data_IF_241294042533
#
_entry.id   IF_241294042533
#
_cell.length_a   1.000
_cell.length_b   1.000
_cell.length_c   1.000
_cell.angle_alpha   90.00
_cell.angle_beta   90.00
_cell.angle_gamma   90.00
#
_symmetry.space_group_name_H-M   'P 1'
#
loop_
_entity.id
_entity.type
_entity.pdbx_description
1 polymer ?
#
# COMPACT_ATOMS: atom_id res chain seq x y z
N UNK A 1 1.24 28.96 9.44
CA UNK A 1 1.88 27.99 7.74
C UNK A 1 0.53 27.40 6.98
N UNK A 2 0.38 27.75 6.11
CA UNK A 2 -1.09 28.06 5.46
C UNK A 2 -1.41 26.62 4.93
N UNK A 3 -2.31 25.88 5.43
CA UNK A 3 -3.03 24.53 5.29
C UNK A 3 -3.95 24.37 3.63
N UNK A 4 -3.28 25.02 2.79
CA UNK A 4 -3.90 24.73 1.69
C UNK A 4 -4.47 22.70 1.47
N UNK A 5 -5.68 22.46 1.88
CA UNK A 5 -5.86 21.69 1.23
C UNK A 5 -5.85 21.30 -0.52
N UNK A 6 -5.37 20.22 -0.60
CA UNK A 6 -5.26 19.57 -2.09
C UNK A 6 -6.63 19.53 -2.23
N UNK A 7 -7.82 20.41 -3.53
CA UNK A 7 -8.81 20.28 -4.07
C UNK A 7 -8.72 19.61 -5.51
N UNK A 8 -9.17 18.90 -5.23
CA UNK A 8 -9.15 18.14 -7.05
C UNK A 8 -11.08 18.01 -7.54
N UNK A 9 -11.13 18.26 -8.59
CA UNK A 9 -12.23 17.96 -9.59
C UNK A 9 -13.11 16.61 -9.07
N UNK A 10 -11.76 16.10 -8.52
CA UNK A 10 -12.73 13.82 -8.56
C UNK A 10 -13.92 14.15 -7.08
N UNK A 11 -14.86 13.02 -7.22
CA UNK A 11 -15.34 13.19 -6.13
C UNK A 11 -15.98 11.57 -5.66
N UNK A 12 -16.70 11.39 -5.12
CA UNK A 12 -16.96 9.78 -5.05
C UNK A 12 -17.81 8.58 -5.87
N UNK A 13 -17.77 9.23 -6.71
CA UNK A 13 -18.50 9.13 -8.49
C UNK A 13 -17.41 8.75 -9.11
N UNK A 14 -16.31 9.34 -9.47
CA UNK A 14 -15.33 9.67 -10.37
C UNK A 14 -14.74 8.15 -10.36
N UNK A 15 -14.71 7.19 -11.13
CA UNK A 15 -13.93 6.44 -11.55
C UNK A 15 -12.19 6.42 -11.69
N UNK A 16 -11.90 5.44 -11.15
CA UNK A 16 -10.02 5.21 -11.65
C UNK A 16 -9.37 5.80 -13.21
N UNK A 17 -10.13 5.39 -14.36
CA UNK A 17 -9.97 5.72 -15.35
C UNK A 17 -9.99 7.60 -15.98
N UNK A 18 -11.29 7.84 -14.98
CA UNK A 18 -11.35 9.22 -15.20
C UNK A 18 -10.07 10.04 -14.68
N UNK A 19 -9.71 9.69 -12.96
CA UNK A 19 -8.36 10.13 -12.43
C UNK A 19 -7.39 10.55 -13.34
N UNK A 20 -6.69 9.13 -13.68
CA UNK A 20 -5.96 8.89 -14.49
C UNK A 20 -5.57 9.74 -16.07
N UNK A 21 -7.03 9.82 -16.38
CA UNK A 21 -7.19 10.46 -17.43
C UNK A 21 -5.82 11.54 -17.99
N UNK A 22 -5.32 11.11 -19.30
CA UNK A 22 -3.85 12.24 -19.82
C UNK A 22 -2.63 12.56 -18.50
N UNK A 23 -2.72 11.19 -17.77
CA UNK A 23 -1.42 11.33 -17.01
C UNK A 23 -1.01 10.38 -17.64
N UNK A 24 0.55 10.66 -18.18
CA UNK A 24 1.36 10.06 -18.61
C UNK A 24 2.76 8.84 -17.38
N UNK A 25 2.54 7.62 -17.61
CA UNK A 25 3.36 7.46 -16.74
C UNK A 25 4.61 6.06 -17.13
N UNK A 26 4.78 6.74 -18.46
CA UNK A 26 6.17 5.92 -19.15
C UNK A 26 7.55 5.90 -18.62
N UNK A 27 8.33 4.88 -18.19
CA UNK A 27 9.02 4.62 -17.77
C UNK A 27 8.82 4.63 -16.21
N UNK A 28 7.85 5.05 -15.71
CA UNK A 28 7.55 4.83 -14.00
C UNK A 28 7.31 3.37 -13.57
N UNK A 29 7.98 3.26 -12.14
CA UNK A 29 7.85 2.12 -12.07
C UNK A 29 6.90 1.95 -10.94
N UNK A 30 6.13 0.65 -10.54
CA UNK A 30 4.88 1.11 -9.83
C UNK A 30 4.78 -0.19 -8.75
N UNK A 31 4.76 -0.19 -7.32
CA UNK A 31 4.49 -1.36 -6.49
C UNK A 31 2.71 -1.28 -6.57
N UNK A 32 1.76 -2.34 -6.37
CA UNK A 32 0.81 -2.36 -5.93
C UNK A 32 0.27 -3.45 -4.59
N UNK A 33 0.51 -3.55 -3.20
CA UNK A 33 0.67 -4.61 -2.75
C UNK A 33 -1.28 -4.76 -2.69
N UNK A 34 -1.18 -6.01 -2.78
CA UNK A 34 -3.11 -7.09 -3.19
C UNK A 34 -3.34 -6.79 -3.94
N UNK A 35 -2.36 -5.95 -5.04
CA UNK A 35 -3.31 -5.71 -6.38
C UNK A 35 -3.94 -7.18 -7.66
N UNK A 36 -4.09 -8.13 -6.72
CA UNK A 36 -4.62 -9.54 -7.74
C UNK A 36 -6.16 -9.09 -7.10
N UNK A 37 -6.83 -7.99 -6.59
CA UNK A 37 -7.98 -8.41 -6.21
C UNK A 37 -8.48 -6.79 -5.86
N UNK A 38 -9.81 -6.73 -5.70
CA UNK A 38 -10.37 -5.85 -5.02
C UNK A 38 -10.45 -4.34 -5.78
N UNK A 39 -9.77 -3.30 -4.87
CA UNK A 39 -9.60 -1.55 -4.80
C UNK A 39 -8.24 -2.04 -5.55
N UNK A 40 -7.18 -3.20 -5.30
CA UNK A 40 -5.93 -3.19 -6.14
C UNK A 40 -6.18 -3.49 -7.21
N UNK A 41 -6.47 -4.16 -7.69
CA UNK A 41 -6.52 -4.79 -9.16
C UNK A 41 -6.83 -3.81 -9.93
N UNK A 42 -7.98 -2.44 -9.71
CA UNK A 42 -8.05 -1.67 -10.45
C UNK A 42 -7.07 -0.65 -10.35
N UNK A 43 -6.82 0.12 -8.78
CA UNK A 43 -5.42 0.27 -8.40
C UNK A 43 -4.41 0.14 -10.06
N UNK A 44 -3.95 -1.00 -9.86
CA UNK A 44 -3.01 -1.48 -10.82
C UNK A 44 -3.05 -1.33 -12.47
N UNK A 45 -4.67 -1.62 -12.68
CA UNK A 45 -4.70 -1.37 -14.02
C UNK A 45 -4.92 -0.24 -14.21
N UNK A 46 -5.54 1.23 -13.27
CA UNK A 46 -5.44 2.41 -13.90
C UNK A 46 -3.87 3.29 -14.20
N UNK A 47 -2.83 2.60 -13.23
CA UNK A 47 -1.81 3.07 -13.51
C UNK A 47 -0.65 2.06 -14.47
N UNK A 48 -1.49 0.91 -14.69
CA UNK A 48 -1.14 0.27 -16.17
C UNK A 48 -1.63 0.91 -17.25
N UNK A 49 -2.80 1.27 -17.82
CA UNK A 49 -3.63 2.20 -18.70
C UNK A 49 -2.81 3.68 -18.72
N UNK A 50 -1.75 3.99 -18.16
CA UNK A 50 -1.48 5.48 -18.13
C UNK A 50 0.48 4.98 -18.28
N UNK A 51 0.85 3.62 -18.51
CA UNK A 51 2.09 3.32 -19.02
C UNK A 51 2.91 2.91 -18.20
N UNK A 52 2.46 3.12 -17.18
CA UNK A 52 3.44 2.61 -16.01
C UNK A 52 3.89 1.29 -16.13
N UNK A 53 5.35 0.78 -15.35
CA UNK A 53 5.30 -0.65 -15.35
C UNK A 53 4.88 -1.10 -13.98
N UNK A 54 4.09 -2.32 -13.88
CA UNK A 54 3.56 -2.08 -12.77
C UNK A 54 3.85 -3.33 -12.45
N UNK A 55 4.34 -3.69 -10.85
CA UNK A 55 4.17 -4.97 -9.85
C UNK A 55 3.56 -5.56 -9.11
N UNK A 56 2.64 -6.39 -9.15
CA UNK A 56 1.13 -7.01 -8.14
C UNK A 56 2.42 -7.30 -7.22
N UNK A 57 2.32 -6.93 -5.97
CA UNK A 57 2.86 -7.70 -4.99
C UNK A 57 1.53 -8.29 -4.03
N UNK A 58 1.65 -9.87 -4.11
CA UNK A 58 0.75 -10.61 -3.45
C UNK A 58 1.00 -12.07 -2.87
N UNK A 59 0.41 -12.35 -1.93
CA UNK A 59 0.63 -13.49 -1.41
C UNK A 59 0.56 -14.86 -2.37
N UNK A 60 -0.66 -14.85 -3.19
CA UNK A 60 -1.04 -15.55 -3.83
C UNK A 60 -0.85 -15.61 -5.21
N UNK A 61 -0.01 -16.01 -5.88
CA UNK A 61 0.80 -15.95 -7.23
C UNK A 61 -0.42 -16.11 -8.15
N UNK A 62 -0.76 -17.34 -7.98
CA UNK A 62 -1.67 -17.84 -9.23
C UNK A 62 -2.66 -16.95 -9.97
N UNK A 63 -3.95 -15.81 -7.97
CA UNK A 63 -4.47 -15.02 -8.33
C UNK A 63 -3.32 -13.38 -8.78
N UNK A 64 -2.31 -13.37 -8.40
CA UNK A 64 -1.82 -12.94 -9.49
C UNK A 64 -1.74 -12.94 -10.60
N UNK A 65 -1.41 -13.43 -11.18
CA UNK A 65 -0.75 -14.09 -12.57
C UNK A 65 -2.26 -13.84 -13.60
N UNK A 66 -3.38 -14.42 -12.68
CA UNK A 66 -4.32 -14.17 -13.82
C UNK A 66 -5.02 -12.81 -13.25
N UNK A 67 -5.22 -11.91 -12.35
CA UNK A 67 -5.01 -10.11 -12.51
C UNK A 67 -3.95 -9.64 -13.65
N UNK A 68 -2.08 -10.30 -13.58
CA UNK A 68 -1.82 -9.00 -14.66
C UNK A 68 -2.36 -9.88 -15.94
N UNK A 69 -2.24 -10.57 -16.43
CA UNK A 69 -3.13 -11.32 -17.66
C UNK A 69 -4.18 -10.43 -17.85
N UNK A 70 -5.32 -10.23 -16.97
CA UNK A 70 -6.01 -9.20 -17.67
C UNK A 70 -6.04 -8.15 -17.67
N UNK A 71 -5.14 -7.48 -16.47
CA UNK A 71 -4.69 -5.74 -16.73
C UNK A 71 -4.12 -6.00 -18.57
N UNK A 72 -3.11 -7.02 -18.47
CA UNK A 72 -2.49 -6.61 -19.82
C UNK A 72 -3.61 -7.08 -20.87
N UNK A 73 -4.18 -7.73 -20.99
CA UNK A 73 -5.53 -7.90 -22.23
C UNK A 73 -6.62 -6.42 -22.09
N UNK A 74 -6.90 -6.04 -21.11
CA UNK A 74 -8.15 -4.52 -21.15
C UNK A 74 -6.69 -3.70 -21.08
N UNK A 75 -5.41 -2.86 -20.98
CA UNK A 75 -4.78 -2.06 -21.07
C UNK A 75 -4.40 -1.67 -22.16
N UNK A 76 -3.44 -3.12 -23.10
CA UNK A 76 -2.29 -3.67 -23.92
C UNK A 76 -0.63 -3.45 -23.43
N UNK A 77 -0.55 -2.96 -22.29
CA UNK A 77 0.25 -3.07 -21.50
C UNK A 77 0.86 -4.11 -21.15
N UNK A 78 2.35 -4.38 -21.69
CA UNK A 78 2.55 -5.66 -21.22
C UNK A 78 3.55 -5.60 -19.96
N UNK A 79 4.04 -4.39 -19.17
CA UNK A 79 4.82 -4.42 -18.08
C UNK A 79 3.69 -4.60 -16.73
N UNK A 80 3.26 -6.07 -16.96
CA UNK A 80 2.20 -5.87 -15.44
C UNK A 80 3.14 -7.02 -15.02
N UNK A 81 4.17 -6.89 -13.91
CA UNK A 81 4.90 -8.13 -13.31
C UNK A 81 4.27 -8.72 -11.61
N UNK A 82 4.32 -9.77 -11.57
CA UNK A 82 4.07 -10.53 -10.75
C UNK A 82 4.73 -10.98 -9.14
N UNK A 83 5.08 -10.22 -8.08
CA UNK A 83 5.81 -10.82 -7.26
C UNK A 83 5.04 -10.80 -6.03
N UNK A 84 6.05 -12.16 -4.87
CA UNK A 84 5.53 -12.81 -3.90
C UNK A 84 5.75 -11.40 -2.68
N UNK A 85 4.46 -11.68 -1.74
CA UNK A 85 4.49 -10.76 -0.58
C UNK A 85 3.63 -10.96 -0.34
N UNK A 86 4.30 -11.81 1.31
CA UNK A 86 3.37 -11.65 2.75
C UNK A 86 3.72 -10.62 3.56
N UNK A 87 2.40 -10.07 3.63
CA UNK A 87 2.82 -8.74 4.98
C UNK A 87 2.82 -9.12 6.38
N UNK A 88 2.21 -10.27 6.35
CA UNK A 88 2.23 -10.88 7.54
C UNK A 88 3.38 -11.38 8.57
N UNK A 89 4.46 -11.83 7.19
CA UNK A 89 5.82 -12.47 7.82
C UNK A 89 6.56 -11.69 6.74
N UNK A 90 7.59 -11.06 7.89
CA UNK A 90 8.51 -9.89 8.19
C UNK A 90 9.99 -10.63 7.06
N UNK A 91 9.80 -11.52 7.18
CA UNK A 91 11.21 -12.16 6.19
C UNK A 91 10.48 -12.32 4.91
N UNK A 92 8.98 -12.95 4.32
CA UNK A 92 8.83 -12.40 3.06
C UNK A 92 9.29 -10.71 2.80
N UNK A 93 8.65 -9.89 3.30
CA UNK A 93 8.67 -8.52 3.09
C UNK A 93 10.42 -8.48 3.09
N UNK A 94 11.38 -8.64 3.91
CA UNK A 94 12.62 -8.79 3.85
C UNK A 94 13.21 -9.26 2.31
N UNK A 95 12.77 -10.11 2.04
CA UNK A 95 12.59 -10.56 0.58
C UNK A 95 12.13 -9.96 -0.72
N UNK A 96 11.50 -9.93 -0.36
CA UNK A 96 10.87 -8.99 -1.29
C UNK A 96 11.85 -7.09 -1.35
N UNK A 97 12.00 -6.52 -0.22
CA UNK A 97 13.13 -5.66 -0.28
C UNK A 97 14.59 -5.94 -0.87
N UNK A 98 14.79 -7.22 -0.96
CA UNK A 98 16.30 -7.39 -1.13
C UNK A 98 16.40 -8.01 -2.41
N UNK A 99 14.86 -8.39 -3.13
CA UNK A 99 14.80 -8.39 -4.48
C UNK A 99 14.31 -7.41 -5.97
N UNK A 100 14.36 -6.05 -4.79
CA UNK A 100 13.98 -4.84 -5.68
C UNK A 100 15.17 -4.59 -6.17
N UNK A 101 15.64 -3.78 -7.47
CA UNK A 101 16.06 -3.28 -7.76
C UNK A 101 16.13 -1.47 -8.78
N UNK A 102 16.77 -0.94 -8.70
CA UNK A 102 16.25 0.37 -9.39
C UNK A 102 15.56 1.55 -8.57
N UNK A 103 15.05 2.33 -9.30
CA UNK A 103 14.17 3.61 -8.76
C UNK A 103 12.52 2.87 -8.69
N UNK A 104 12.17 2.98 -7.50
CA UNK A 104 10.70 2.80 -7.54
C UNK A 104 10.13 4.47 -7.29
N UNK A 105 8.84 4.74 -8.07
CA UNK A 105 8.30 5.52 -8.15
C UNK A 105 6.73 6.16 -7.56
N UNK A 106 6.41 4.76 -7.66
CA UNK A 106 4.71 4.67 -6.77
C UNK A 106 4.36 3.41 -6.14
N UNK A 107 4.43 3.71 -4.93
CA UNK A 107 4.36 2.91 -3.98
C UNK A 107 2.66 2.81 -3.29
N UNK A 108 2.22 1.41 -3.58
CA UNK A 108 0.90 1.55 -3.36
C UNK A 108 0.71 1.13 -1.97
N UNK A 109 0.44 1.18 -0.91
CA UNK A 109 0.22 -0.09 0.00
C UNK A 109 -1.44 -0.26 0.43
N UNK A 110 -1.76 -1.09 -0.60
CA UNK A 110 -3.35 -0.76 -0.44
C UNK A 110 -3.87 -2.00 0.48
N UNK A 111 -3.11 -3.53 0.53
CA UNK A 111 -3.45 -5.02 0.84
C UNK A 111 -3.84 -4.46 2.48
N UNK A 112 -4.89 -5.46 2.58
CA UNK A 112 -5.65 -5.19 3.90
C UNK A 112 -6.73 -6.33 4.52
N UNK A 113 -6.74 -6.68 5.39
CA UNK A 113 -7.81 -7.46 6.11
C UNK A 113 -8.68 -6.91 7.00
N UNK A 114 -9.71 -6.93 7.12
CA UNK A 114 -10.45 -6.26 7.64
C UNK A 114 -11.55 -7.09 8.92
N UNK A 115 -11.70 -6.50 9.85
CA UNK A 115 -12.56 -7.07 11.32
C UNK A 115 -12.23 -8.70 10.79
N UNK A 116 -11.36 -9.10 11.42
CA UNK A 116 -10.83 -10.29 11.12
C UNK A 116 -11.53 -11.26 12.44
N UNK A 117 -11.60 -12.99 12.61
CA UNK A 117 -11.58 -13.25 14.02
C UNK A 117 -9.99 -12.74 14.74
N UNK A 118 -10.29 -13.11 16.07
CA UNK A 118 -8.38 -13.17 16.69
C UNK A 118 -7.52 -14.34 16.24
N UNK A 119 -6.34 -13.55 15.38
CA UNK A 119 -5.48 -14.59 14.98
C UNK A 119 -4.30 -13.32 15.08
N UNK A 120 -3.20 -14.32 15.37
CA UNK A 120 -1.68 -13.72 15.22
C UNK A 120 -0.85 -14.40 14.35
N UNK A 121 0.38 -13.53 14.45
CA UNK A 121 1.51 -14.59 13.34
C UNK A 121 1.87 -15.33 14.28
N UNK A 122 3.13 -15.89 13.80
CA UNK A 122 3.95 -16.91 14.82
C UNK A 122 4.85 -16.05 15.90
N UNK A 123 5.02 -14.73 15.47
CA UNK A 123 5.66 -14.09 16.84
C UNK A 123 4.95 -13.00 17.87
N UNK A 124 3.52 -13.57 17.41
CA UNK A 124 2.44 -13.26 18.32
C UNK A 124 1.69 -11.84 18.68
N UNK A 125 2.32 -11.47 17.20
CA UNK A 125 1.33 -9.95 16.69
C UNK A 125 0.41 -10.44 16.34
N UNK A 126 -0.78 -9.54 16.43
CA UNK A 126 -2.32 -9.31 15.97
C UNK A 126 -2.22 -9.14 14.44
N UNK A 127 -2.94 -9.86 13.85
CA UNK A 127 -2.79 -10.25 12.28
C UNK A 127 -3.35 -8.92 11.60
N UNK A 128 -4.39 -8.33 11.96
CA UNK A 128 -4.73 -7.34 11.15
C UNK A 128 -3.57 -5.87 11.20
N UNK A 129 -3.09 -5.19 12.74
CA UNK A 129 -1.88 -4.51 12.68
C UNK A 129 -0.92 -5.12 11.65
N UNK A 130 -0.74 -6.40 11.98
CA UNK A 130 0.89 -7.50 11.16
C UNK A 130 0.55 -7.05 10.17
N UNK A 131 -0.54 -7.47 9.37
CA UNK A 131 -1.03 -7.08 7.75
C UNK A 131 -1.02 -5.71 7.34
N UNK A 132 -1.80 -5.36 7.53
CA UNK A 132 -2.00 -3.70 7.38
C UNK A 132 -1.49 -2.18 7.47
N UNK A 133 -0.41 -2.50 8.71
CA UNK A 133 0.26 -1.67 9.20
C UNK A 133 2.22 -1.57 9.31
N UNK A 134 1.93 -3.23 10.04
CA UNK A 134 3.63 -3.32 10.30
C UNK A 134 4.54 -3.76 9.00
N UNK A 135 3.71 -4.99 8.11
CA UNK A 135 4.01 -5.54 6.92
C UNK A 135 4.38 -4.67 5.88
N UNK A 136 3.69 -3.14 5.54
CA UNK A 136 3.85 -1.87 4.70
C UNK A 136 4.57 -1.00 5.69
N UNK A 137 4.77 -0.41 7.16
CA UNK A 137 5.79 -0.17 7.68
C UNK A 137 6.99 -0.48 6.87
N UNK A 138 7.54 -2.16 7.34
CA UNK A 138 8.78 -2.58 6.73
C UNK A 138 9.21 -2.35 5.11
N UNK A 139 8.23 -2.94 4.58
CA UNK A 139 8.22 -2.64 3.33
C UNK A 139 8.40 -1.14 2.84
N UNK A 140 8.20 -0.14 3.30
CA UNK A 140 8.21 0.97 2.90
C UNK A 140 9.67 1.55 3.34
N UNK A 141 9.75 1.35 4.42
CA UNK A 141 11.22 1.42 4.81
C UNK A 141 12.44 0.76 4.23
N UNK A 142 12.25 -0.39 4.21
CA UNK A 142 12.90 -1.11 3.87
C UNK A 142 13.38 -0.62 2.08
N UNK A 143 12.29 0.08 1.07
CA UNK A 143 12.22 0.55 0.04
C UNK A 143 12.78 2.10 -0.21
N UNK A 144 13.28 2.85 1.09
CA UNK A 144 13.24 3.74 0.94
C UNK A 144 14.31 4.33 -0.25
N UNK A 145 15.17 3.99 -0.33
CA UNK A 145 16.45 3.57 -1.09
C UNK A 145 16.10 3.70 -2.83
N UNK A 146 14.88 2.70 -2.95
CA UNK A 146 14.84 3.52 -4.31
C UNK A 146 13.55 3.87 -4.17
N UNK A 147 13.10 4.48 -3.62
CA UNK A 147 11.97 5.80 -3.41
C UNK A 147 13.07 6.86 -3.90
N UNK A 148 13.79 7.32 -2.61
CA UNK A 148 14.71 7.93 -2.86
C UNK A 148 15.34 8.67 -4.32
N UNK A 149 15.93 7.19 -4.99
CA UNK A 149 16.33 7.27 -6.02
C UNK A 149 15.55 7.63 -7.49
N UNK A 150 14.67 7.60 -6.98
CA UNK A 150 13.33 7.64 -8.46
C UNK A 150 13.21 9.39 -8.40
N UNK A 151 13.75 10.56 -7.74
CA UNK A 151 13.58 11.70 -7.64
C UNK A 151 12.23 12.16 -7.67
N UNK A 152 11.36 12.26 -6.86
CA UNK A 152 9.97 12.47 -6.65
C UNK A 152 8.92 11.65 -6.47
N UNK A 153 9.06 9.87 -6.00
CA UNK A 153 8.55 9.21 -5.32
C UNK A 153 7.33 9.76 -4.84
N UNK A 154 5.87 9.02 -4.86
CA UNK A 154 4.63 8.85 -4.48
C UNK A 154 4.82 7.02 -3.52
N UNK A 155 4.28 7.76 -2.22
CA UNK A 155 3.77 6.55 -1.74
C UNK A 155 1.92 6.75 -0.72
N UNK A 156 1.47 6.00 -1.33
CA UNK A 156 -0.22 5.83 -0.53
C UNK A 156 -0.23 4.76 0.33
N UNK A 157 -0.77 5.13 1.37
CA UNK A 157 -1.16 4.53 2.54
C UNK A 157 -2.01 4.30 2.63
N UNK A 158 -2.65 3.04 2.59
CA UNK A 158 -4.63 2.98 1.96
C UNK A 158 -5.36 2.98 3.61
N UNK A 159 -5.96 4.11 3.96
CA UNK A 159 -6.65 3.80 4.99
C UNK A 159 -7.92 3.67 5.25
N UNK A 160 -8.75 4.10 5.82
CA UNK A 160 -10.28 3.74 6.25
C UNK A 160 -10.84 4.86 6.77
N UNK A 161 -12.17 5.14 6.46
CA UNK A 161 -12.69 6.17 7.34
C UNK A 161 -13.26 5.23 9.03
N UNK A 162 -12.83 3.96 8.88
CA UNK A 162 -12.63 3.05 10.21
C UNK A 162 -11.62 4.25 10.96
N UNK A 163 -10.43 4.99 10.62
CA UNK A 163 -9.61 5.15 11.62
C UNK A 163 -10.45 6.38 12.80
N UNK A 164 -11.78 6.72 12.38
CA UNK A 164 -11.97 7.84 13.28
C UNK A 164 -12.80 7.04 14.75
N UNK A 165 -12.79 5.39 14.33
CA UNK A 165 -13.32 5.06 15.59
C UNK A 165 -12.65 3.75 16.57
N UNK A 166 -10.91 4.55 16.40
CA UNK A 166 -9.82 3.79 17.19
C UNK A 166 -8.81 4.75 17.08
N UNK A 167 -8.02 4.77 18.05
CA UNK A 167 -6.81 5.32 18.74
C UNK A 167 -6.00 4.08 18.40
N UNK A 168 -4.48 4.16 18.17
CA UNK A 168 -3.36 2.77 18.36
C UNK A 168 -3.05 2.90 20.17
N UNK A 169 -2.89 1.97 20.57
CA UNK A 169 -3.28 1.13 21.92
C UNK A 169 -1.70 1.18 22.01
N UNK A 170 -0.98 2.10 22.09
CA UNK A 170 0.74 2.27 22.13
C UNK A 170 1.06 0.86 22.95
N UNK A 171 0.50 0.61 24.25
CA UNK A 171 1.04 0.02 24.96
C UNK A 171 0.17 -1.41 25.23
N UNK A 172 -0.56 -1.62 24.33
CA UNK A 172 -0.76 -3.11 23.65
C UNK A 172 -1.94 -3.01 22.48
N UNK A 173 -0.85 -2.95 21.77
CA UNK A 173 -1.11 -2.61 19.76
C UNK A 173 -1.15 -4.29 19.83
N UNK A 174 -1.44 -5.25 20.13
CA UNK A 174 -1.81 -6.64 19.76
C UNK A 174 -2.83 -7.30 21.01
N UNK A 175 -3.63 -6.57 21.44
CA UNK A 175 -4.36 -6.96 22.46
C UNK A 175 -4.26 -8.06 23.31
N UNK A 176 -3.10 -7.98 24.48
CA UNK A 176 -2.36 -9.07 24.72
C UNK A 176 -3.06 -9.04 26.30
N UNK A 177 -3.88 -7.54 26.73
CA UNK A 177 -3.94 -7.56 27.91
C UNK A 177 -5.30 -6.92 27.83
N UNK A 178 -6.39 -5.97 26.48
CA UNK A 178 -7.50 -5.52 26.20
C UNK A 178 -8.40 -6.89 25.58
N UNK A 179 -9.21 -6.60 26.05
CA UNK A 179 -10.08 -7.92 25.23
C UNK A 179 -10.11 -7.57 23.70
N UNK A 180 -9.51 -8.84 22.57
CA UNK A 180 -9.96 -8.28 21.13
C UNK A 180 -11.24 -8.05 20.43
N UNK A 181 -11.34 -7.36 19.93
CA UNK A 181 -12.57 -6.44 18.99
C UNK A 181 -12.04 -6.37 17.93
N UNK A 182 -12.64 -7.37 16.96
CA UNK A 182 -12.34 -7.05 15.37
C UNK A 182 -12.32 -5.32 15.01
N UNK A 183 -13.36 -5.03 14.83
CA UNK A 183 -13.21 -3.51 14.53
C UNK A 183 -12.55 -2.49 14.88
N UNK A 184 -12.30 -2.94 15.99
CA UNK A 184 -10.91 -2.00 17.53
C UNK A 184 -9.41 -2.27 16.88
N UNK A 185 -9.59 -3.22 16.30
CA UNK A 185 -8.51 -3.59 16.04
C UNK A 185 -7.81 -3.23 14.26
N UNK A 186 -8.67 -3.50 13.44
CA UNK A 186 -8.96 -2.83 12.26
C UNK A 186 -8.94 -1.37 11.74
N UNK A 187 -9.57 -0.59 13.03
CA UNK A 187 -9.70 0.83 13.12
C UNK A 187 -8.28 1.50 13.53
N UNK A 188 -7.81 0.79 14.58
CA UNK A 188 -5.92 1.01 15.15
C UNK A 188 -5.23 0.53 14.34
N UNK A 189 -4.93 -0.15 13.47
CA UNK A 189 -4.56 -0.60 12.02
C UNK A 189 -4.63 0.62 11.09
N UNK A 190 -5.95 1.38 10.52
CA UNK A 190 -6.32 2.28 9.81
C UNK A 190 -5.10 3.65 10.22
N UNK A 191 -5.97 4.01 11.61
CA UNK A 191 -5.25 4.36 11.93
C UNK A 191 -3.58 5.06 12.27
N UNK A 192 -2.91 3.74 12.49
CA UNK A 192 -1.25 3.89 12.37
C UNK A 192 -1.18 3.79 10.62
N UNK A 193 -1.69 3.63 9.92
CA UNK A 193 -1.27 4.39 8.75
C UNK A 193 -1.29 5.61 8.17
N UNK A 194 -2.24 6.39 8.45
CA UNK A 194 -2.39 7.70 8.94
C UNK A 194 -0.82 8.81 10.02
N UNK A 195 -0.65 7.92 10.73
CA UNK A 195 0.43 8.06 11.29
C UNK A 195 1.27 8.49 10.60
N UNK A 196 2.05 6.87 10.26
CA UNK A 196 2.78 6.68 9.45
C UNK A 196 3.45 7.69 8.33
N UNK A 197 2.29 7.67 7.36
CA UNK A 197 2.24 9.10 6.20
C UNK A 197 2.71 10.20 6.84
N UNK A 198 2.03 10.74 7.51
CA UNK A 198 2.25 12.30 8.24
C UNK A 198 3.74 12.09 8.51
N UNK A 199 4.25 11.46 9.45
CA UNK A 199 5.57 11.17 9.88
C UNK A 199 6.71 10.44 8.72
N UNK A 200 6.25 10.07 8.06
CA UNK A 200 7.42 9.72 6.93
C UNK A 200 7.20 10.92 5.75
N UNK A 201 6.08 11.65 5.49
CA UNK A 201 6.04 12.64 4.72
C UNK A 201 7.37 13.84 5.16
N UNK A 202 7.20 14.14 6.30
CA UNK A 202 8.23 15.07 7.10
C UNK A 202 9.29 15.01 7.10
N UNK A 203 9.57 13.74 7.39
CA UNK A 203 11.26 12.74 7.26
C UNK A 203 11.96 12.38 6.16
N UNK A 204 11.20 12.55 5.32
CA UNK A 204 11.43 12.16 3.72
C UNK A 204 11.07 13.23 2.40
N UNK A 205 10.78 14.58 2.92
CA UNK A 205 11.05 15.58 2.37
C UNK A 205 12.17 15.97 1.57
N UNK A 206 13.02 15.49 2.45
CA UNK A 206 14.56 16.37 1.90
C UNK A 206 15.18 15.06 0.64
N UNK A 207 14.15 13.74 0.36
CA UNK A 207 14.43 13.33 -0.49
C UNK A 207 13.54 12.90 -1.57
N UNK A 208 12.48 14.08 -1.40
CA UNK A 208 11.45 14.41 -2.68
C UNK A 208 10.37 13.28 -2.59
N UNK A 209 10.31 12.33 -1.31
CA UNK A 209 9.32 11.68 -1.21
C UNK A 209 7.94 12.31 -0.53
N UNK A 210 6.89 11.78 -1.59
CA UNK A 210 5.77 12.41 -0.42
C UNK A 210 5.13 11.07 0.37
N UNK A 211 4.45 10.96 1.11
CA UNK A 211 3.80 9.68 1.53
C UNK A 211 2.14 10.90 1.77
N UNK A 212 0.97 9.41 1.32
CA UNK A 212 -0.33 10.48 1.55
C UNK A 212 -0.86 8.77 2.33
N UNK A 213 -2.01 9.51 3.21
CA UNK A 213 -2.87 8.71 3.15
C UNK A 213 -4.48 8.72 3.38
#
# INVERSE_FOLDING_TARGET
MNNHRITTPFDAQSTAAEVIAGIDLTDRRAIVTGGASGIGIETARALASADAEVTLAVRNLEAGQRAAEDIIASTGNKQVLVAPLDLSDQASVAAFVANWAGPLHILVNNAGIMATPEMRTPQGWEMQFATNHLGHFTLTTGLHHALAAADGARVVSVSSVGHINGEVLFDDIHFQRHPYEPWAAYSQSKTANILFAVEASKRWAADRITVNA
#
